data_IF_824988272757
#
_entry.id   IF_824988272757
#
_cell.length_a   1.000
_cell.length_b   1.000
_cell.length_c   1.000
_cell.angle_alpha   90.00
_cell.angle_beta   90.00
_cell.angle_gamma   90.00
#
_symmetry.space_group_name_H-M   'P 1'
#
loop_
_entity.id
_entity.type
_entity.pdbx_description
1 polymer ?
#
# COMPACT_ATOMS: atom_id res chain seq x y z
N UNK A 1 18.20 30.20 -1.28
CA UNK A 1 17.61 29.52 -3.02
C UNK A 1 15.98 29.44 -2.87
N UNK A 2 15.81 28.96 -4.45
CA UNK A 2 14.48 28.66 -4.32
C UNK A 2 14.68 27.02 -4.68
N UNK A 3 15.71 27.03 -5.40
CA UNK A 3 15.46 25.12 -5.91
C UNK A 3 15.55 24.54 -4.78
N UNK A 4 16.36 24.81 -3.74
CA UNK A 4 16.47 24.05 -2.22
C UNK A 4 15.12 24.47 -1.34
N UNK A 5 13.97 25.08 -1.65
CA UNK A 5 12.82 25.64 -1.23
C UNK A 5 11.95 24.03 -1.97
N UNK A 6 11.97 24.47 -3.24
CA UNK A 6 10.93 23.56 -4.28
C UNK A 6 10.95 22.07 -3.89
N UNK A 7 12.30 22.00 -3.69
CA UNK A 7 13.17 20.33 -3.13
C UNK A 7 12.12 20.23 -1.83
N UNK A 8 12.50 20.99 -0.72
CA UNK A 8 12.23 20.19 -0.19
C UNK A 8 10.78 20.73 0.41
N UNK A 9 9.73 21.20 -0.28
CA UNK A 9 8.39 21.09 -0.34
C UNK A 9 8.33 19.82 -1.26
N UNK A 10 8.64 19.25 -2.27
CA UNK A 10 8.11 18.37 -2.59
C UNK A 10 8.54 16.66 -1.63
N UNK A 11 9.89 16.38 -1.07
CA UNK A 11 10.35 15.94 -0.48
C UNK A 11 9.09 15.56 0.99
N UNK A 12 8.72 16.91 1.45
CA UNK A 12 8.01 16.91 2.73
C UNK A 12 6.77 16.78 2.04
N UNK A 13 6.33 16.91 1.29
CA UNK A 13 4.83 17.11 1.03
C UNK A 13 4.25 15.75 0.53
N UNK A 14 5.36 14.53 -0.15
CA UNK A 14 5.46 13.62 -1.00
C UNK A 14 4.19 12.21 0.00
N UNK A 15 4.18 12.31 1.03
CA UNK A 15 4.12 11.74 2.17
C UNK A 15 2.26 11.72 2.11
N UNK A 16 1.97 13.54 1.39
CA UNK A 16 0.59 13.40 1.64
C UNK A 16 -0.20 12.31 0.71
N UNK A 17 0.46 11.11 -0.27
CA UNK A 17 0.14 10.93 -1.19
C UNK A 17 -0.62 9.61 -0.12
N UNK A 18 -0.21 9.27 1.01
CA UNK A 18 -1.05 8.31 1.72
C UNK A 18 -2.53 8.40 2.36
N UNK A 19 -2.67 9.59 3.19
CA UNK A 19 -4.26 9.97 3.31
C UNK A 19 -5.05 9.63 1.68
N UNK A 20 -4.45 9.92 0.76
CA UNK A 20 -5.39 10.21 -0.81
C UNK A 20 -5.22 8.86 -1.26
N UNK A 21 -4.04 7.87 -0.58
CA UNK A 21 -4.53 6.63 -1.10
C UNK A 21 -5.21 5.60 -0.10
N UNK A 22 -5.44 6.27 1.06
CA UNK A 22 -6.24 5.22 1.66
C UNK A 22 -7.62 5.87 1.36
N UNK A 23 -8.13 7.27 1.06
CA UNK A 23 -9.69 7.63 0.64
C UNK A 23 -9.80 6.96 -0.53
N UNK A 24 -8.77 6.24 -1.67
CA UNK A 24 -9.23 5.24 -2.70
C UNK A 24 -9.22 4.11 -2.16
N UNK A 25 -8.73 3.88 -1.62
CA UNK A 25 -8.90 2.00 -0.89
C UNK A 25 -10.28 2.08 -0.43
N UNK A 26 -11.02 3.61 -0.06
CA UNK A 26 -12.18 3.10 0.67
C UNK A 26 -13.51 3.02 -0.36
N UNK A 27 -12.93 4.45 -1.15
CA UNK A 27 -13.96 4.84 -2.68
C UNK A 27 -13.58 3.50 -3.67
N UNK A 28 -12.63 2.81 -3.64
CA UNK A 28 -12.47 1.80 -4.49
C UNK A 28 -13.31 0.96 -5.35
N UNK A 29 -13.82 0.10 -4.44
CA UNK A 29 -15.36 -1.37 -4.09
C UNK A 29 -16.58 -0.18 -4.47
N UNK A 30 -16.49 0.96 -3.68
CA UNK A 30 -17.89 1.49 -3.83
C UNK A 30 -17.97 2.27 -5.35
N UNK A 31 -17.10 2.95 -5.88
CA UNK A 31 -16.76 3.10 -7.38
C UNK A 31 -17.33 1.69 -7.97
N UNK A 32 -16.44 0.74 -7.92
CA UNK A 32 -16.72 -0.73 -8.90
C UNK A 32 -18.36 -0.93 -8.47
N UNK A 33 -19.25 -1.54 -7.58
CA UNK A 33 -20.39 -1.00 -7.37
C UNK A 33 -21.59 -0.10 -7.73
N UNK A 34 -21.08 0.95 -8.01
CA UNK A 34 -22.08 2.02 -9.22
C UNK A 34 -21.70 1.53 -10.27
N UNK A 35 -20.70 1.14 -10.90
CA UNK A 35 -20.16 1.20 -12.37
C UNK A 35 -20.98 -0.43 -13.25
N UNK A 36 -20.63 -1.54 -11.83
CA UNK A 36 -21.30 -2.31 -12.24
C UNK A 36 -22.98 -2.83 -13.41
N UNK A 37 -23.60 -1.49 -12.71
CA UNK A 37 -24.76 -1.13 -13.26
C UNK A 37 -24.75 -0.53 -14.67
N UNK A 38 -23.83 0.04 -15.15
CA UNK A 38 -23.46 0.56 -16.79
C UNK A 38 -22.70 -0.55 -17.43
N UNK A 39 -23.05 -0.21 -18.92
CA UNK A 39 -22.68 -1.04 -20.02
C UNK A 39 -21.08 -1.23 -19.85
N UNK A 40 -20.21 -2.64 -19.74
CA UNK A 40 -18.93 -2.74 -19.71
C UNK A 40 -18.24 -2.24 -20.57
N UNK A 41 -18.23 -1.58 -21.98
CA UNK A 41 -17.69 -0.34 -22.58
C UNK A 41 -17.39 0.71 -21.72
N UNK A 42 -18.35 1.24 -21.09
CA UNK A 42 -17.95 2.75 -20.14
C UNK A 42 -17.05 2.25 -19.09
N UNK A 43 -17.12 0.93 -18.50
CA UNK A 43 -15.92 0.92 -17.26
C UNK A 43 -14.64 0.66 -18.00
N UNK A 44 -14.58 -0.27 -18.71
CA UNK A 44 -13.31 -0.31 -19.44
C UNK A 44 -12.37 0.82 -20.19
N UNK A 45 -13.62 2.25 -20.80
CA UNK A 45 -12.89 3.39 -20.95
C UNK A 45 -12.24 3.97 -19.82
N UNK A 46 -13.27 3.93 -19.30
CA UNK A 46 -12.93 4.82 -17.52
C UNK A 46 -11.73 3.97 -16.69
N UNK A 47 -12.06 2.70 -16.84
CA UNK A 47 -10.87 1.88 -15.73
C UNK A 47 -9.19 1.85 -16.74
N UNK A 48 -9.25 1.78 -17.81
CA UNK A 48 -7.84 2.05 -18.64
C UNK A 48 -7.06 2.80 -18.09
N UNK A 49 -7.59 4.37 -18.14
CA UNK A 49 -6.58 5.75 -18.15
C UNK A 49 -5.89 5.61 -16.52
N UNK A 50 -6.94 5.12 -15.90
CA UNK A 50 -6.65 5.14 -14.43
C UNK A 50 -5.99 4.12 -14.16
N UNK A 51 -5.49 2.52 -14.62
CA UNK A 51 -4.98 1.62 -14.37
C UNK A 51 -3.28 2.09 -15.23
N UNK A 52 -3.36 2.47 -16.34
CA UNK A 52 -2.77 2.69 -17.28
C UNK A 52 -1.73 3.68 -15.94
N UNK A 53 -2.23 4.95 -15.78
CA UNK A 53 -1.83 6.42 -15.08
C UNK A 53 -1.87 6.33 -14.05
N UNK A 54 -1.91 5.25 -12.92
CA UNK A 54 -1.68 5.04 -11.76
C UNK A 54 -0.71 3.79 -11.74
N UNK A 55 -0.56 2.74 -12.43
CA UNK A 55 -0.27 1.70 -12.30
C UNK A 55 1.30 1.33 -13.01
N UNK A 56 0.97 2.55 -14.57
CA UNK A 56 2.59 1.60 -15.27
C UNK A 56 3.01 2.90 -15.27
N UNK A 57 3.50 3.84 -14.24
CA UNK A 57 4.75 4.72 -14.25
C UNK A 57 5.46 4.16 -13.46
N UNK A 58 4.58 3.31 -11.98
CA UNK A 58 5.13 2.58 -10.82
C UNK A 58 5.80 1.74 -11.06
N UNK A 59 5.20 0.48 -12.13
CA UNK A 59 5.75 -0.68 -12.52
C UNK A 59 7.29 -0.18 -13.63
N UNK A 60 6.83 0.89 -14.10
CA UNK A 60 8.41 1.74 -15.35
C UNK A 60 9.49 2.16 -13.77
N UNK A 61 9.19 2.49 -13.16
CA UNK A 61 10.11 3.56 -12.06
C UNK A 61 10.70 2.24 -11.73
N UNK A 62 10.12 1.41 -10.65
CA UNK A 62 10.57 0.32 -10.31
C UNK A 62 11.12 -0.31 -10.65
N UNK A 63 10.94 -0.84 -12.14
CA UNK A 63 11.15 -2.09 -12.49
C UNK A 63 13.28 -1.24 -13.49
N UNK A 64 12.86 -0.11 -14.24
CA UNK A 64 14.32 0.16 -14.19
C UNK A 64 15.42 0.57 -13.20
N UNK A 65 14.59 0.71 -12.29
CA UNK A 65 15.65 1.15 -10.93
C UNK A 65 16.20 0.15 -10.20
N UNK A 66 15.57 -1.13 -10.96
CA UNK A 66 16.37 -2.86 -10.21
C UNK A 66 17.56 -2.89 -11.54
N UNK A 67 17.15 -2.50 -12.94
CA UNK A 67 18.03 -2.38 -14.30
C UNK A 67 19.17 -1.41 -13.58
N UNK A 68 19.13 -0.48 -13.23
CA UNK A 68 20.39 0.55 -12.77
C UNK A 68 20.87 -0.04 -11.70
N UNK A 69 20.47 -0.51 -10.92
CA UNK A 69 21.40 -1.07 -9.79
C UNK A 69 22.16 -2.93 -10.24
N UNK A 70 21.92 -3.15 -11.60
CA UNK A 70 22.96 -4.52 -11.83
C UNK A 70 22.19 -5.76 -11.89
N UNK A 71 20.77 -5.71 -11.23
CA UNK A 71 19.91 -6.31 -10.40
C UNK A 71 19.58 -7.86 -11.88
N UNK A 72 19.12 -8.74 -11.73
CA UNK A 72 18.77 -9.40 -12.29
C UNK A 72 16.78 -8.68 -12.40
N UNK A 73 16.60 -7.45 -13.33
CA UNK A 73 15.36 -7.12 -13.69
C UNK A 73 14.39 -7.64 -13.75
N UNK A 74 14.07 -8.57 -14.69
CA UNK A 74 12.96 -9.77 -15.35
C UNK A 74 12.74 -10.34 -14.13
N UNK A 75 13.38 -10.78 -13.34
CA UNK A 75 12.92 -11.72 -11.99
C UNK A 75 12.39 -10.80 -10.73
N UNK A 76 13.11 -9.66 -10.76
CA UNK A 76 12.92 -8.37 -9.45
C UNK A 76 11.56 -8.07 -10.12
N UNK A 77 11.36 -7.29 -11.36
CA UNK A 77 10.40 -6.82 -11.67
C UNK A 77 9.30 -7.26 -11.61
N UNK A 78 9.06 -9.13 -11.45
CA UNK A 78 7.83 -9.88 -11.44
C UNK A 78 7.59 -9.51 -9.80
N UNK A 79 8.58 -9.20 -8.56
CA UNK A 79 8.36 -8.86 -7.42
C UNK A 79 7.91 -7.14 -7.39
N UNK A 80 7.70 -6.21 -8.01
CA UNK A 80 7.41 -4.83 -8.08
C UNK A 80 5.87 -4.85 -7.80
N UNK A 81 4.79 -5.56 -8.61
CA UNK A 81 3.26 -5.80 -7.84
C UNK A 81 3.18 -6.21 -6.60
N UNK A 82 3.73 -6.90 -6.02
CA UNK A 82 4.34 -6.90 -4.68
C UNK A 82 4.46 -5.97 -3.80
N UNK A 83 5.48 -5.38 -4.03
CA UNK A 83 6.58 -4.28 -3.42
C UNK A 83 5.66 -3.32 -3.48
N UNK A 84 4.58 -2.90 -4.46
CA UNK A 84 3.14 -1.81 -4.40
C UNK A 84 2.23 -2.58 -3.48
N UNK A 85 1.38 -3.85 -3.53
CA UNK A 85 0.67 -4.22 -2.56
C UNK A 85 1.27 -3.88 -0.99
N UNK A 86 2.50 -4.17 -0.85
CA UNK A 86 3.31 -3.54 0.68
C UNK A 86 2.77 -2.40 0.67
N UNK A 87 3.25 -1.41 0.06
CA UNK A 87 3.28 -0.24 -0.22
C UNK A 87 1.88 0.43 -0.13
N UNK A 88 0.57 -0.46 -0.27
CA UNK A 88 -0.33 -0.09 0.10
C UNK A 88 -1.12 -0.22 1.61
N UNK A 89 -0.67 -1.31 2.04
CA UNK A 89 -0.68 -1.92 3.35
C UNK A 89 -0.02 -1.09 4.48
N UNK A 90 0.93 -0.73 4.08
CA UNK A 90 1.60 0.12 5.36
C UNK A 90 1.14 1.79 4.91
N UNK A 91 -0.10 1.63 3.92
CA UNK A 91 -0.66 3.17 3.72
C UNK A 91 -1.75 3.85 5.04
N UNK A 92 -2.35 3.15 5.72
CA UNK A 92 -2.99 3.63 7.23
C UNK A 92 -2.24 4.12 8.33
N UNK A 93 -0.85 3.21 8.57
CA UNK A 93 -0.31 3.58 9.38
C UNK A 93 0.24 5.26 8.96
N UNK A 94 1.09 5.40 7.55
CA UNK A 94 1.43 7.00 7.15
C UNK A 94 0.27 7.30 7.30
N UNK A 95 -0.73 7.33 6.60
CA UNK A 95 -1.95 8.17 6.53
C UNK A 95 -2.33 8.72 8.25
N UNK A 96 -2.14 7.72 9.01
CA UNK A 96 -2.34 8.16 10.44
C UNK A 96 -1.28 9.32 11.20
N UNK A 97 -0.04 8.80 10.51
CA UNK A 97 1.34 9.89 11.08
C UNK A 97 1.65 11.47 10.38
N UNK A 98 0.64 11.09 8.94
CA UNK A 98 0.32 12.65 8.31
C UNK A 98 -0.82 13.22 8.67
N UNK A 99 -1.91 12.58 9.28
CA UNK A 99 -3.18 13.67 9.92
C UNK A 99 -2.67 14.17 11.23
N UNK A 100 -2.04 13.17 12.18
CA UNK A 100 -1.29 13.75 12.91
C UNK A 100 -0.51 14.91 13.33
N UNK A 101 0.62 14.76 12.27
CA UNK A 101 1.36 16.16 11.60
C UNK A 101 0.75 17.15 11.28
N UNK A 102 -0.41 17.52 10.11
CA UNK A 102 -1.35 17.66 9.69
C UNK A 102 -2.31 19.00 11.09
N UNK A 103 -2.66 17.95 12.36
CA UNK A 103 -3.65 18.84 13.55
C UNK A 103 -2.17 19.31 14.70
N UNK A 104 -0.97 18.90 14.27
CA UNK A 104 0.36 19.72 15.28
C UNK A 104 0.08 18.62 16.25
N UNK A 105 -0.40 17.30 16.63
CA UNK A 105 -0.42 16.28 17.59
C UNK A 105 1.43 15.94 17.30
N UNK A 106 1.97 16.03 18.50
CA UNK A 106 3.18 15.34 18.80
C UNK A 106 3.23 13.98 19.09
N UNK A 107 3.10 13.26 17.92
CA UNK A 107 3.43 12.02 18.13
C UNK A 107 5.40 11.87 18.66
N UNK A 108 5.19 10.92 19.76
CA UNK A 108 6.39 10.42 19.85
C UNK A 108 7.20 9.87 18.75
N UNK A 109 8.29 10.71 18.88
CA UNK A 109 9.23 9.62 17.96
C UNK A 109 10.03 8.98 18.71
N UNK A 110 9.54 7.35 18.55
CA UNK A 110 10.15 6.39 19.10
C UNK A 110 11.00 6.01 18.54
N UNK A 111 12.12 5.61 18.80
CA UNK A 111 13.45 5.42 18.01
C UNK A 111 13.48 4.53 17.72
N UNK A 112 13.08 4.23 16.14
CA UNK A 112 12.88 2.63 15.91
C UNK A 112 14.19 1.63 16.21
N UNK A 113 14.34 0.83 17.30
CA UNK A 113 15.09 -0.03 17.55
C UNK A 113 16.29 -0.51 16.69
N UNK A 114 17.28 0.17 16.59
CA UNK A 114 18.20 -0.54 15.87
C UNK A 114 18.68 -2.29 16.38
N UNK A 115 18.04 -3.26 15.58
CA UNK A 115 18.74 -4.55 15.93
C UNK A 115 19.70 -4.81 15.37
N UNK A 116 20.83 -4.78 16.19
CA UNK A 116 22.07 -5.07 15.95
C UNK A 116 22.53 -6.73 15.28
N UNK A 117 21.45 -6.93 14.21
CA UNK A 117 21.93 -8.20 13.35
C UNK A 117 23.28 -8.22 12.73
N UNK A 118 23.66 -8.66 13.48
CA UNK A 118 25.28 -8.70 12.93
C UNK A 118 26.07 -10.32 11.94
N UNK A 119 25.03 -11.36 12.67
CA UNK A 119 25.13 -12.78 12.04
C UNK A 119 24.01 -13.06 11.18
N UNK A 120 24.32 -13.91 10.18
CA UNK A 120 23.40 -14.48 9.36
C UNK A 120 22.59 -15.72 10.35
N UNK A 121 23.17 -16.17 11.41
CA UNK A 121 22.70 -17.29 12.64
C UNK A 121 21.08 -16.60 13.86
N UNK A 122 20.95 -14.58 13.47
CA UNK A 122 20.37 -14.48 14.35
C UNK A 122 19.22 -14.43 13.88
N UNK A 123 18.28 -14.98 14.55
CA UNK A 123 16.60 -15.60 14.31
C UNK A 123 16.25 -14.27 14.66
N UNK A 124 15.95 -13.62 13.00
CA UNK A 124 15.02 -12.38 12.97
C UNK A 124 13.83 -12.57 13.92
N UNK A 125 13.11 -13.42 13.91
CA UNK A 125 12.02 -14.14 14.19
C UNK A 125 11.55 -14.18 15.31
N UNK A 126 12.41 -13.88 16.41
CA UNK A 126 12.86 -14.26 17.72
C UNK A 126 12.86 -13.08 18.76
N UNK A 127 13.19 -11.98 18.13
CA UNK A 127 13.36 -10.51 18.04
C UNK A 127 12.01 -9.98 18.33
N UNK A 128 10.96 -9.66 19.45
CA UNK A 128 9.60 -9.67 19.28
C UNK A 128 9.49 -8.34 19.15
N UNK A 129 8.99 -7.27 18.03
CA UNK A 129 8.92 -5.95 18.18
C UNK A 129 7.48 -5.37 18.89
N UNK A 130 7.14 -5.93 19.90
CA UNK A 130 6.45 -5.47 20.81
C UNK A 130 6.27 -3.98 20.80
N UNK A 131 5.48 -3.79 19.52
CA UNK A 131 5.32 -2.28 19.26
C UNK A 131 4.18 -1.28 20.05
N UNK A 132 3.62 -0.34 20.26
CA UNK A 132 2.36 -0.06 21.09
C UNK A 132 1.40 -0.99 20.27
N UNK A 133 0.49 -1.55 21.52
CA UNK A 133 -0.58 -1.56 21.30
C UNK A 133 -1.80 -0.92 20.66
N UNK A 134 -1.81 -0.05 19.15
CA UNK A 134 -2.01 0.22 18.68
C UNK A 134 -3.61 -0.42 17.80
N UNK A 135 -4.73 -0.06 17.58
CA UNK A 135 -6.11 -0.06 16.92
C UNK A 135 -6.03 -0.64 15.48
N UNK A 136 -4.63 -0.10 14.90
CA UNK A 136 -4.65 0.12 13.64
C UNK A 136 -4.64 -1.18 12.31
N UNK A 137 -3.79 -2.58 13.64
CA UNK A 137 -4.16 -3.60 12.39
C UNK A 137 -5.49 -3.84 12.62
N UNK A 138 -6.34 -3.95 13.15
CA UNK A 138 -7.37 -4.26 13.21
C UNK A 138 -8.58 -3.53 12.11
N UNK A 139 -7.70 -2.00 11.60
CA UNK A 139 -8.44 -1.24 10.57
C UNK A 139 -7.76 -1.68 9.09
N UNK A 140 -6.55 -2.26 9.08
CA UNK A 140 -6.28 -2.61 8.33
C UNK A 140 -6.65 -4.12 7.72
N UNK A 141 -7.19 -5.06 8.47
CA UNK A 141 -7.80 -6.12 8.58
C UNK A 141 -8.93 -5.65 8.28
N UNK A 142 -10.04 -4.77 8.56
CA UNK A 142 -11.14 -4.76 8.16
C UNK A 142 -11.21 -4.06 7.03
N UNK A 143 -10.40 -3.36 6.41
CA UNK A 143 -10.05 -3.01 4.80
C UNK A 143 -9.86 -4.09 3.98
N UNK A 144 -8.69 -5.39 4.45
CA UNK A 144 -8.88 -6.91 4.05
C UNK A 144 -10.09 -7.49 3.27
N UNK A 145 -11.21 -7.24 4.86
CA UNK A 145 -12.46 -8.14 4.75
C UNK A 145 -13.12 -7.10 3.45
N UNK A 146 -13.31 -6.09 3.46
CA UNK A 146 -13.84 -5.25 2.54
C UNK A 146 -13.38 -5.55 1.29
N UNK A 147 -12.05 -5.37 0.94
CA UNK A 147 -11.73 -6.17 -0.44
C UNK A 147 -11.80 -7.23 -0.71
N UNK A 148 -11.45 -8.78 0.39
CA UNK A 148 -12.36 -9.25 0.24
C UNK A 148 -14.07 -9.54 -0.49
N UNK A 149 -14.76 -9.13 0.24
CA UNK A 149 -16.16 -8.82 0.07
C UNK A 149 -16.51 -8.41 -1.69
N UNK A 150 -15.81 -7.28 -2.10
CA UNK A 150 -15.50 -6.67 -3.30
C UNK A 150 -15.31 -7.87 -4.34
N UNK A 151 -14.06 -8.43 -4.10
CA UNK A 151 -13.50 -9.29 -5.05
C UNK A 151 -14.33 -10.71 -5.38
N UNK A 152 -15.39 -11.48 -4.13
CA UNK A 152 -15.88 -11.97 -4.44
C UNK A 152 -17.14 -11.35 -5.55
N UNK A 153 -18.17 -10.00 -5.37
CA UNK A 153 -18.81 -9.80 -5.96
C UNK A 153 -18.10 -9.17 -7.27
N UNK A 154 -16.98 -8.80 -7.73
CA UNK A 154 -16.71 -9.25 -9.14
C UNK A 154 -16.52 -10.27 -9.79
N UNK A 155 -16.01 -11.15 -9.03
CA UNK A 155 -16.09 -12.13 -9.57
C UNK A 155 -17.18 -13.00 -10.06
N UNK A 156 -18.71 -12.77 -8.86
CA UNK A 156 -19.71 -13.56 -9.86
C UNK A 156 -20.25 -12.57 -10.57
N UNK A 157 -19.88 -11.34 -10.41
CA UNK A 157 -20.89 -10.21 -12.06
C UNK A 157 -20.05 -10.72 -13.38
N UNK A 158 -18.55 -11.50 -13.20
CA UNK A 158 -17.68 -11.81 -14.35
C UNK A 158 -17.05 -10.84 -14.74
N UNK A 159 -17.02 -9.23 -13.65
CA UNK A 159 -15.68 -8.41 -14.20
C UNK A 159 -14.33 -8.59 -14.02
N UNK A 160 -13.67 -9.58 -14.88
CA UNK A 160 -12.50 -9.35 -14.61
C UNK A 160 -11.11 -8.48 -15.03
N UNK A 161 -11.50 -6.82 -15.38
CA UNK A 161 -10.66 -6.29 -15.46
C UNK A 161 -9.82 -5.66 -14.28
N UNK A 162 -10.93 -5.26 -13.16
CA UNK A 162 -10.62 -4.30 -11.70
C UNK A 162 -9.93 -5.55 -10.74
N UNK A 163 -9.76 -7.02 -11.18
CA UNK A 163 -9.81 -8.18 -10.47
C UNK A 163 -8.10 -7.98 -10.45
N UNK A 164 -7.44 -7.61 -10.74
CA UNK A 164 -5.95 -7.58 -10.08
C UNK A 164 -5.77 -6.62 -9.67
N UNK A 165 -6.11 -5.32 -9.72
CA UNK A 165 -5.89 -4.08 -8.70
C UNK A 165 -6.59 -4.83 -7.59
N UNK A 166 -7.88 -5.23 -7.23
CA UNK A 166 -8.05 -5.64 -5.95
C UNK A 166 -7.56 -6.71 -5.02
N UNK A 167 -6.63 -7.54 -5.93
CA UNK A 167 -5.96 -8.47 -5.60
C UNK A 167 -4.94 -7.34 -4.62
N UNK A 168 -4.31 -7.20 -5.51
CA UNK A 168 -2.41 -5.58 -4.89
C UNK A 168 -3.12 -5.16 -3.71
N UNK A 169 -4.70 -4.68 -3.60
CA UNK A 169 -4.81 -3.85 -2.14
C UNK A 169 -5.48 -4.94 -0.89
N UNK A 170 -6.16 -5.83 -1.58
CA UNK A 170 -6.64 -6.99 -0.75
C UNK A 170 -5.06 -7.47 0.37
N UNK A 171 -4.13 -8.19 -1.04
CA UNK A 171 -2.90 -8.24 -0.40
C UNK A 171 -2.35 -7.82 0.55
N UNK A 172 -2.18 -6.50 0.28
CA UNK A 172 -1.34 -5.52 0.53
C UNK A 172 -1.85 -5.53 2.62
N UNK A 173 -3.60 -5.11 2.25
CA UNK A 173 -4.25 -5.14 3.58
C UNK A 173 -3.92 -6.15 4.37
N UNK A 174 -4.15 -7.53 3.97
CA UNK A 174 -3.92 -8.57 4.75
C UNK A 174 -3.10 -9.07 5.02
N UNK A 175 -1.85 -8.82 4.22
CA UNK A 175 -0.49 -9.20 4.80
C UNK A 175 -0.11 -8.21 5.52
N UNK A 176 -0.22 -7.01 6.19
CA UNK A 176 0.38 -6.11 7.13
C UNK A 176 -0.58 -6.27 8.20
N UNK A 177 -1.83 -6.63 8.16
CA UNK A 177 -2.64 -6.75 9.47
C UNK A 177 -2.41 -8.19 9.80
N UNK A 178 -1.49 -9.10 9.11
CA UNK A 178 -1.76 -10.37 9.81
C UNK A 178 -0.79 -10.44 9.86
N UNK A 179 0.63 -9.95 9.85
CA UNK A 179 2.46 -9.70 10.34
C UNK A 179 2.06 -9.25 11.52
N UNK A 180 1.38 -8.18 11.61
CA UNK A 180 1.33 -6.98 12.95
C UNK A 180 0.74 -8.02 13.80
N UNK A 181 -0.64 -8.22 13.45
CA UNK A 181 -0.79 -9.49 14.44
C UNK A 181 -0.09 -10.89 15.07
N UNK A 182 0.61 -11.20 14.34
CA UNK A 182 0.93 -12.53 14.70
C UNK A 182 2.36 -11.87 15.21
N UNK A 183 3.02 -10.72 15.10
CA UNK A 183 4.11 -10.44 15.59
C UNK A 183 3.72 -9.64 16.51
N UNK A 184 2.67 -9.46 17.39
CA UNK A 184 1.65 -8.99 18.79
C UNK A 184 1.78 -10.45 19.58
N UNK A 185 1.31 -11.27 18.90
CA UNK A 185 0.97 -12.72 19.67
C UNK A 185 1.84 -14.13 20.08
N UNK A 186 3.33 -13.60 19.21
CA UNK A 186 4.27 -14.09 19.48
C UNK A 186 5.15 -13.93 20.64
#
# INVERSE_FOLDING_TARGET
PRDVKTEAIFHLTGNLSYPLMVLLAILMPISIMIRIQHNWHYTLVADIPFLVGGTLPLLLFYTWSQKEIGAPWIRRGLLVPFALSLGVGISLNNCKAVLEALIGHKSEFTRTPKYNVTSKKSNWKAKLYKGHKTWLPYLELLLGIYFSVAVVIVLQMGIFSTLPFLLMFQGGFLYVSLSSILQRRA
#
